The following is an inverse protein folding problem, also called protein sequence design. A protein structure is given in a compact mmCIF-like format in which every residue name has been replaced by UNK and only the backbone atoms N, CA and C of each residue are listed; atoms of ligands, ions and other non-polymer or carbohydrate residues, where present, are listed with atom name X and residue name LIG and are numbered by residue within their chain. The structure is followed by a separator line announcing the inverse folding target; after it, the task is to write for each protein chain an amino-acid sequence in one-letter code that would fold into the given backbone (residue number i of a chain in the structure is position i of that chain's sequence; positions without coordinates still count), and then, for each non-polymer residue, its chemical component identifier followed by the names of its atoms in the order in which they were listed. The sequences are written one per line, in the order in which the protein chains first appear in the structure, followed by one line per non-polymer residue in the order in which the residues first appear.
data_IF_596420871820
#
_entry.id   IF_596420871820
#
_cell.length_a   1.000
_cell.length_b   1.000
_cell.length_c   1.000
_cell.angle_alpha   90.00
_cell.angle_beta   90.00
_cell.angle_gamma   90.00
#
_symmetry.space_group_name_H-M   'P 1'
#
loop_
_entity.id
_entity.type
_entity.pdbx_description
1 polymer ?
#
# COMPACT_ATOMS: atom_id res chain seq x y z
N UNK A 1 -15.21 1.52 -8.55
CA UNK A 1 -13.46 1.63 -8.70
C UNK A 1 -12.67 2.89 -7.75
N UNK A 2 -11.78 2.71 -6.89
CA UNK A 2 -11.17 3.77 -6.78
C UNK A 2 -9.41 3.58 -6.40
N UNK A 3 -8.78 4.24 -7.26
CA UNK A 3 -7.65 3.60 -7.44
C UNK A 3 -6.98 4.97 -6.66
N UNK A 4 -5.41 4.56 -5.64
CA UNK A 4 -4.79 5.07 -4.78
C UNK A 4 -3.86 4.70 -5.53
N UNK A 5 -2.44 5.68 -6.09
CA UNK A 5 -1.47 5.63 -6.60
C UNK A 5 -0.58 6.83 -5.90
N UNK A 6 0.47 6.24 -5.14
CA UNK A 6 1.47 7.33 -4.46
C UNK A 6 2.92 6.89 -4.67
N UNK A 7 3.76 8.29 -4.70
CA UNK A 7 4.99 8.34 -5.05
C UNK A 7 5.51 8.78 -3.98
N UNK A 8 6.97 8.47 -3.11
CA UNK A 8 7.31 9.14 -2.10
C UNK A 8 8.89 8.50 -2.48
N UNK A 9 9.54 9.81 -2.50
CA UNK A 9 10.90 9.55 -2.56
C UNK A 9 12.30 10.56 -2.07
N UNK A 10 13.33 9.90 -1.71
CA UNK A 10 14.42 10.60 -0.87
C UNK A 10 15.30 10.07 -1.83
N UNK A 11 16.05 11.07 -2.27
CA UNK A 11 17.31 10.83 -3.65
C UNK A 11 18.35 11.81 -2.92
N UNK A 12 19.62 11.41 -3.25
CA UNK A 12 21.19 11.88 -3.12
C UNK A 12 21.60 11.70 -5.33
N UNK A 13 21.28 12.06 -5.62
CA UNK A 13 21.54 12.15 -6.94
C UNK A 13 22.41 12.89 -7.94
N UNK A 14 23.08 12.66 -8.96
CA UNK A 14 23.20 13.44 -10.29
C UNK A 14 24.44 14.62 -10.06
N UNK A 15 25.81 13.35 -9.36
CA UNK A 15 27.11 13.89 -9.37
C UNK A 15 26.76 14.86 -8.25
N UNK A 16 25.79 14.84 -7.03
CA UNK A 16 25.95 15.41 -5.58
C UNK A 16 27.31 14.94 -5.00
N UNK A 17 27.47 15.75 -4.09
CA UNK A 17 28.75 15.97 -2.92
C UNK A 17 28.35 16.28 -2.13
N UNK A 18 27.93 15.09 -1.14
CA UNK A 18 27.54 15.25 0.43
C UNK A 18 28.62 15.14 1.46
N UNK A 19 29.13 16.08 2.65
CA UNK A 19 29.80 15.90 3.50
C UNK A 19 29.42 16.47 4.59
N UNK A 20 29.67 15.46 5.49
CA UNK A 20 28.49 15.65 7.27
C UNK A 20 29.70 14.91 8.17
N UNK A 21 29.61 16.11 9.15
CA UNK A 21 30.46 15.42 10.88
C UNK A 21 29.71 14.62 11.28
N UNK A 22 28.24 14.51 10.99
CA UNK A 22 27.47 13.86 11.69
C UNK A 22 26.85 12.62 10.96
N UNK A 23 25.73 11.51 11.43
CA UNK A 23 24.79 11.05 10.54
C UNK A 23 24.20 11.24 9.12
N UNK A 24 23.98 10.80 8.05
CA UNK A 24 23.70 11.08 7.08
C UNK A 24 22.46 10.09 7.14
N UNK A 25 21.08 10.43 6.66
CA UNK A 25 19.79 9.60 6.38
C UNK A 25 19.26 10.32 4.75
N UNK A 26 19.21 8.97 4.23
CA UNK A 26 18.34 9.14 3.16
C UNK A 26 17.11 8.04 3.02
N UNK A 27 15.92 9.06 3.68
CA UNK A 27 14.52 7.97 4.59
C UNK A 27 13.64 8.28 3.89
N UNK A 28 12.62 7.65 3.67
CA UNK A 28 11.01 7.69 3.21
C UNK A 28 10.11 6.65 4.37
N UNK A 29 8.84 7.22 4.08
CA UNK A 29 8.32 6.75 5.42
C UNK A 29 6.69 7.12 4.75
N UNK A 30 6.44 6.37 3.61
CA UNK A 30 5.37 5.97 3.44
C UNK A 30 3.85 5.70 4.54
N UNK A 31 2.55 6.11 4.76
CA UNK A 31 1.29 5.75 5.02
C UNK A 31 0.37 5.45 4.21
N UNK A 32 -0.31 4.79 4.23
CA UNK A 32 -1.68 4.46 3.50
C UNK A 32 -2.88 4.14 3.93
N UNK A 33 -3.82 4.43 4.59
CA UNK A 33 -5.05 4.18 4.81
C UNK A 33 -6.18 4.21 4.23
N UNK A 34 -6.77 3.10 3.74
CA UNK A 34 -7.85 3.53 2.83
C UNK A 34 -9.10 2.70 3.46
N UNK A 35 -10.40 3.13 3.45
CA UNK A 35 -11.24 2.33 4.06
C UNK A 35 -12.38 3.10 2.76
N UNK A 36 -13.34 2.18 2.14
CA UNK A 36 -14.64 1.85 1.50
C UNK A 36 -15.84 1.53 1.94
N UNK A 37 -17.08 2.05 2.39
CA UNK A 37 -18.42 1.01 3.14
C UNK A 37 -19.34 1.77 1.78
N UNK A 38 -19.68 0.54 1.26
CA UNK A 38 -21.12 0.61 -0.12
C UNK A 38 -21.96 -0.26 0.40
N UNK A 39 -23.12 0.14 0.40
CA UNK A 39 -24.30 -0.36 0.92
C UNK A 39 -25.54 -0.39 -0.21
N UNK A 40 -25.58 -1.42 -1.04
CA UNK A 40 -26.73 -1.31 -1.45
C UNK A 40 -28.30 -1.93 -1.16
N UNK A 41 -29.73 -2.03 -1.61
CA UNK A 41 -30.45 -2.26 -1.38
C UNK A 41 -31.83 -2.30 -1.86
N UNK A 42 -32.85 -2.99 -2.72
CA UNK A 42 -33.98 -2.70 -3.45
C UNK A 42 -35.30 -3.70 -3.22
N UNK A 43 -36.36 -3.39 -3.12
CA UNK A 43 -37.41 -3.25 -2.34
C UNK A 43 -38.59 -3.31 -3.52
N UNK A 44 -39.82 -3.85 -2.96
CA UNK A 44 -41.03 -4.31 -4.49
C UNK A 44 -41.79 -5.40 -4.11
N UNK A 45 -41.91 -6.11 -4.78
CA UNK A 45 -43.17 -7.21 -5.49
C UNK A 45 -41.65 -8.35 -5.74
N UNK A 46 -40.83 -7.85 -6.27
CA UNK A 46 -39.47 -8.49 -6.71
C UNK A 46 -38.33 -7.65 -6.83
N UNK A 47 -37.33 -7.81 -4.83
CA UNK A 47 -36.49 -6.89 -4.75
C UNK A 47 -35.03 -7.37 -5.26
N UNK A 48 -34.43 -6.62 -6.67
CA UNK A 48 -32.98 -7.06 -6.46
C UNK A 48 -31.96 -6.19 -6.25
N UNK A 49 -30.88 -6.88 -5.96
CA UNK A 49 -29.93 -5.57 -4.94
C UNK A 49 -28.44 -5.80 -5.91
N UNK A 50 -27.49 -5.31 -6.08
CA UNK A 50 -26.47 -5.66 -6.64
C UNK A 50 -25.39 -4.75 -6.13
N UNK A 51 -23.77 -4.59 -5.81
CA UNK A 51 -23.42 -4.36 -5.45
C UNK A 51 -21.20 -4.44 -6.21
N UNK A 52 -20.78 -3.75 -6.43
CA UNK A 52 -19.66 -4.01 -7.13
C UNK A 52 -18.74 -3.07 -6.04
N UNK A 53 -17.58 -3.34 -5.76
CA UNK A 53 -16.61 -2.45 -5.10
C UNK A 53 -15.22 -3.04 -5.16
N UNK A 54 -14.08 -2.24 -6.34
CA UNK A 54 -12.85 -2.22 -6.81
C UNK A 54 -11.79 -1.58 -6.34
N UNK A 55 -11.01 -1.83 -5.27
CA UNK A 55 -10.06 -0.41 -4.22
C UNK A 55 -9.19 -1.52 -4.73
N UNK A 56 -7.91 -0.67 -5.49
CA UNK A 56 -6.69 -0.60 -5.92
C UNK A 56 -5.65 -0.12 -5.52
N UNK A 57 -4.47 -0.04 -4.95
CA UNK A 57 -3.76 0.67 -4.15
C UNK A 57 -2.13 0.33 -4.57
N UNK A 58 -1.93 1.22 -5.00
CA UNK A 58 -0.44 1.15 -5.90
C UNK A 58 0.81 2.00 -5.23
N UNK A 59 1.68 2.28 -4.16
CA UNK A 59 3.20 2.74 -4.21
C UNK A 59 3.97 2.89 -4.28
N UNK A 60 4.80 3.59 -4.88
CA UNK A 60 6.41 3.28 -5.21
C UNK A 60 7.34 4.38 -4.28
N UNK A 61 7.44 4.13 -2.94
CA UNK A 61 8.39 4.32 -2.23
C UNK A 61 9.86 3.78 -2.38
N UNK A 62 10.75 5.25 -2.45
CA UNK A 62 11.55 4.82 -2.66
C UNK A 62 13.32 5.79 -2.18
N UNK A 63 14.01 5.24 -1.57
CA UNK A 63 15.38 5.95 -0.95
C UNK A 63 16.58 5.42 -1.95
N UNK A 64 17.36 6.47 -2.40
CA UNK A 64 18.41 6.13 -3.74
C UNK A 64 19.33 6.99 -2.97
N UNK A 65 20.32 6.39 -3.41
CA UNK A 65 21.91 7.47 -3.57
C UNK A 65 22.02 6.82 -5.05
N UNK A 66 22.47 7.85 -6.12
CA UNK A 66 22.09 7.58 -7.38
C UNK A 66 24.15 8.34 -7.85
N UNK A 67 24.76 7.94 -8.57
CA UNK A 67 26.04 8.73 -9.31
C UNK A 67 26.46 9.98 -8.16
N UNK A 68 26.48 10.07 -6.96
CA UNK A 68 26.85 10.44 -6.37
C UNK A 68 28.39 10.46 -5.46
N UNK A 69 29.21 11.33 -4.68
CA UNK A 69 30.06 11.18 -3.32
C UNK A 69 29.73 11.59 -2.04
N UNK A 70 29.70 10.49 -1.66
CA UNK A 70 29.04 10.84 0.29
C UNK A 70 30.49 10.36 0.91
N UNK A 71 30.86 11.31 1.65
CA UNK A 71 31.49 11.24 2.46
C UNK A 71 31.17 11.47 4.18
N UNK A 72 31.25 10.70 5.41
CA UNK A 72 30.42 10.92 6.44
C UNK A 72 31.71 10.24 8.03
N UNK A 73 31.37 11.34 8.87
CA UNK A 73 31.85 11.01 9.80
C UNK A 73 31.41 10.06 10.69
N UNK A 74 30.31 9.95 10.54
CA UNK A 74 28.78 9.18 11.38
C UNK A 74 28.76 8.18 10.62
N UNK A 75 27.31 7.30 10.63
CA UNK A 75 26.91 6.50 10.02
C UNK A 75 25.54 7.08 8.71
N UNK A 76 25.93 6.07 8.19
CA UNK A 76 24.83 6.46 6.75
C UNK A 76 23.40 5.27 7.15
N UNK A 77 22.40 5.81 6.49
CA UNK A 77 21.22 5.11 6.72
C UNK A 77 20.38 5.54 5.55
N UNK A 78 19.81 4.34 4.66
CA UNK A 78 19.06 4.54 3.34
C UNK A 78 18.06 3.78 3.71
N UNK A 79 16.77 4.29 3.74
CA UNK A 79 15.67 3.55 4.29
C UNK A 79 14.26 4.02 3.45
N UNK A 80 13.88 2.68 3.17
CA UNK A 80 12.84 3.28 2.35
C UNK A 80 11.41 2.20 3.15
N UNK A 81 10.49 2.89 3.88
CA UNK A 81 9.47 2.03 4.53
C UNK A 81 7.75 2.68 4.05
N UNK A 82 7.14 1.52 3.61
CA UNK A 82 6.20 1.56 3.49
C UNK A 82 5.00 0.62 3.99
N UNK A 83 3.73 1.06 5.00
CA UNK A 83 2.69 0.78 5.54
C UNK A 83 1.18 0.99 4.92
N UNK A 84 0.79 0.32 4.52
CA UNK A 84 -0.07 0.12 3.71
C UNK A 84 -1.89 -0.72 4.63
N UNK A 85 -2.56 0.28 4.96
CA UNK A 85 -3.79 -0.39 5.54
C UNK A 85 -4.98 -0.49 4.62
N UNK A 86 -5.50 -1.59 4.21
CA UNK A 86 -7.12 -1.23 3.46
C UNK A 86 -7.82 -2.10 4.37
N UNK A 87 -8.99 -1.28 4.69
CA UNK A 87 -10.11 -1.30 6.07
C UNK A 87 -9.60 -1.01 7.53
N UNK A 88 -8.38 -0.23 7.55
CA UNK A 88 -7.83 0.33 9.10
C UNK A 88 -7.98 1.79 8.77
N UNK A 89 -7.96 2.56 9.60
CA UNK A 89 -7.37 3.61 9.95
C UNK A 89 -6.37 4.24 10.74
N UNK A 90 -6.18 5.02 10.52
CA UNK A 90 -5.16 5.14 12.29
C UNK A 90 -5.97 6.89 12.73
N UNK A 91 -5.51 6.65 14.17
CA UNK A 91 -6.00 7.78 15.12
C UNK A 91 -5.29 8.98 15.45
N UNK A 92 -5.72 9.53 16.06
CA UNK A 92 -4.79 10.38 16.44
C UNK A 92 -3.96 10.69 17.73
N UNK A 93 -4.06 9.32 18.63
CA UNK A 93 -3.32 9.07 19.09
C UNK A 93 -1.70 7.96 18.90
N UNK A 94 -1.83 7.73 17.63
CA UNK A 94 -1.06 6.50 16.71
C UNK A 94 -1.42 5.24 16.69
N UNK A 95 -2.51 4.95 17.33
CA UNK A 95 -2.73 3.50 17.18
C UNK A 95 -4.00 3.07 15.76
N UNK A 96 -3.89 1.85 15.23
CA UNK A 96 -4.41 1.43 14.34
C UNK A 96 -6.21 1.05 14.88
N UNK A 97 -7.05 1.16 14.48
CA UNK A 97 -8.33 0.76 13.93
C UNK A 97 -8.99 0.30 13.42
N UNK A 98 -9.59 -1.14 13.60
CA UNK A 98 -10.21 -1.63 12.46
C UNK A 98 -11.28 -1.24 11.90
N UNK A 99 -11.67 -0.72 10.42
CA UNK A 99 -12.97 0.37 10.09
C UNK A 99 -13.38 -0.56 9.09
N UNK A 100 -12.20 -1.81 8.44
CA UNK A 100 -13.01 -2.56 6.99
C UNK A 100 -13.34 -2.10 6.09
N UNK A 101 -12.98 -2.69 4.80
CA UNK A 101 -13.52 -2.48 3.49
C UNK A 101 -15.14 -3.23 3.80
N UNK A 102 -16.48 -2.65 3.75
CA UNK A 102 -17.52 -3.39 3.83
C UNK A 102 -18.42 -3.37 2.48
N UNK A 103 -19.05 -4.57 2.15
CA UNK A 103 -20.02 -4.29 1.03
C UNK A 103 -21.38 -5.32 1.17
N UNK A 104 -21.99 -4.56 1.42
CA UNK A 104 -23.63 -5.42 1.53
C UNK A 104 -24.28 -5.03 0.63
N UNK A 105 -25.62 -5.65 0.23
CA UNK A 105 -26.34 -5.85 -1.04
C UNK A 105 -27.33 -6.57 -0.22
N UNK A 106 -28.75 -5.81 -0.59
CA UNK A 106 -30.04 -6.52 0.01
C UNK A 106 -30.90 -6.04 -0.68
N UNK A 107 -31.75 -7.46 -1.24
CA UNK A 107 -33.13 -7.45 -1.78
C UNK A 107 -34.50 -8.15 -0.81
N UNK A 108 -35.09 -7.10 -0.69
CA UNK A 108 -36.44 -7.70 -0.09
C UNK A 108 -37.55 -7.52 -1.11
N UNK A 109 -38.48 -8.83 -1.22
CA UNK A 109 -39.19 -8.63 -1.77
C UNK A 109 -40.82 -9.37 -2.02
N UNK A 110 -41.85 -9.38 -1.82
CA UNK A 110 -42.98 -9.65 -1.39
C UNK A 110 -42.97 -10.86 -1.66
N UNK A 111 -42.50 -11.43 -3.21
CA UNK A 111 -42.38 -12.45 -3.65
C UNK A 111 -41.09 -13.08 -3.58
N UNK A 112 -40.23 -12.57 -4.29
CA UNK A 112 -38.58 -12.80 -4.29
C UNK A 112 -37.40 -11.55 -3.39
N UNK A 113 -36.74 -12.06 -3.29
CA UNK A 113 -35.98 -10.89 -2.50
C UNK A 113 -34.17 -11.69 -3.25
N UNK A 114 -33.45 -10.61 -4.10
CA UNK A 114 -32.07 -11.23 -4.50
C UNK A 114 -30.89 -10.39 -4.53
N UNK A 115 -29.92 -10.70 -3.35
CA UNK A 115 -28.95 -10.15 -2.88
C UNK A 115 -27.74 -10.53 -3.48
N UNK A 116 -26.84 -9.48 -4.68
CA UNK A 116 -25.06 -10.08 -4.30
C UNK A 116 -24.39 -8.66 -4.56
N UNK A 117 -23.24 -9.47 -4.11
CA UNK A 117 -22.30 -8.33 -3.65
C UNK A 117 -21.12 -9.15 -4.16
N UNK A 118 -20.20 -8.33 -4.95
CA UNK A 118 -18.81 -8.38 -5.47
C UNK A 118 -17.14 -7.32 -4.83
N UNK A 119 -16.61 -7.72 -3.93
CA UNK A 119 -15.64 -6.63 -3.60
C UNK A 119 -14.34 -7.40 -4.32
N UNK A 120 -13.57 -6.45 -4.72
CA UNK A 120 -12.00 -7.29 -5.24
C UNK A 120 -11.44 -5.43 -4.59
N UNK A 121 -10.21 -6.43 -3.82
CA UNK A 121 -8.94 -5.25 -3.05
C UNK A 121 -7.79 -5.72 -3.65
N UNK A 122 -7.30 -4.66 -3.91
CA UNK A 122 -5.58 -5.00 -4.93
C UNK A 122 -4.39 -4.34 -4.24
N UNK A 123 -3.88 -4.77 -3.75
CA UNK A 123 -2.03 -3.82 -3.06
C UNK A 123 -1.43 -4.21 -3.92
N UNK A 124 -0.76 -3.07 -4.56
CA UNK A 124 0.49 -3.67 -5.42
C UNK A 124 1.92 -2.15 -4.98
N UNK A 125 2.89 -2.54 -3.97
CA UNK A 125 3.74 -1.51 -3.46
C UNK A 125 4.75 -2.16 -4.21
N UNK A 126 5.40 -0.99 -4.46
CA UNK A 126 7.31 -0.91 -4.60
C UNK A 126 8.15 -0.08 -4.02
N UNK A 127 8.50 -0.95 -3.01
CA UNK A 127 9.51 -0.52 -1.77
C UNK A 127 10.77 -0.39 -2.15
N UNK A 128 11.43 0.42 -2.80
CA UNK A 128 13.11 0.51 -2.75
C UNK A 128 13.86 1.21 -2.20
N UNK A 129 15.47 0.64 -1.42
CA UNK A 129 16.38 1.05 -1.17
C UNK A 129 17.74 0.95 -2.02
N UNK A 130 18.00 1.67 -2.41
CA UNK A 130 19.52 1.81 -3.41
C UNK A 130 20.77 2.43 -3.43
N UNK A 131 21.34 1.63 -3.29
CA UNK A 131 22.78 3.12 -3.69
C UNK A 131 23.27 1.96 -5.00
N UNK A 132 23.67 3.19 -6.21
CA UNK A 132 24.08 2.54 -7.28
C UNK A 132 25.38 3.87 -7.79
N UNK A 133 26.13 3.33 -8.45
CA UNK A 133 27.33 4.40 -9.34
C UNK A 133 28.12 5.37 -7.94
N UNK A 134 28.20 5.37 -7.18
CA UNK A 134 28.71 6.23 -6.33
C UNK A 134 29.27 5.76 -5.44
N UNK A 135 30.24 7.13 -5.06
CA UNK A 135 31.41 6.49 -3.93
C UNK A 135 30.69 7.16 -2.47
N UNK A 136 30.91 6.09 -1.37
CA UNK A 136 29.96 6.30 0.14
C UNK A 136 31.68 5.56 0.47
N UNK A 137 32.16 6.73 1.62
CA UNK A 137 33.13 6.61 2.50
C UNK A 137 32.48 7.04 4.29
N UNK A 138 32.26 6.49 4.98
CA UNK A 138 31.63 6.64 5.72
C UNK A 138 32.27 5.50 7.21
N UNK A 139 32.58 6.70 8.14
CA UNK A 139 33.58 6.07 9.65
C UNK A 139 32.88 5.20 10.38
N UNK A 140 31.86 4.85 10.32
CA UNK A 140 30.86 3.86 11.12
C UNK A 140 30.24 2.91 10.23
N UNK A 141 28.67 3.00 10.43
CA UNK A 141 28.05 2.20 9.80
C UNK A 141 27.35 2.53 8.56
N UNK A 142 27.43 1.71 7.26
CA UNK A 142 26.13 1.82 6.28
C UNK A 142 25.24 0.75 6.80
N UNK A 143 23.79 1.64 6.42
CA UNK A 143 22.52 0.51 6.60
C UNK A 143 21.50 0.71 5.46
N UNK A 144 21.67 -0.04 5.05
CA UNK A 144 20.36 -0.15 3.74
C UNK A 144 19.35 -1.14 4.02
N UNK A 145 17.95 -0.72 3.88
CA UNK A 145 16.59 -1.41 4.41
C UNK A 145 15.76 -1.10 3.85
N UNK A 146 15.08 -2.13 3.13
CA UNK A 146 13.46 -1.41 2.66
C UNK A 146 12.81 -2.50 3.41
N UNK A 147 11.26 -2.08 3.47
CA UNK A 147 10.41 -2.19 4.57
C UNK A 147 8.82 -2.34 4.08
N UNK A 148 8.37 -3.23 3.54
CA UNK A 148 6.68 -2.69 3.28
C UNK A 148 6.09 -3.81 3.77
N UNK A 149 4.76 -3.18 4.70
CA UNK A 149 3.89 -3.86 5.21
C UNK A 149 2.32 -3.47 5.29
N UNK A 150 1.55 -4.91 4.71
CA UNK A 150 0.54 -4.10 3.75
C UNK A 150 -0.52 -5.26 4.47
N UNK A 151 -1.71 -4.72 4.76
CA UNK A 151 -2.34 -5.63 5.10
C UNK A 151 -4.38 -5.03 5.02
N UNK A 152 -5.00 -6.31 4.56
CA UNK A 152 -6.48 -6.01 3.92
C UNK A 152 -7.82 -6.41 4.88
N UNK A 153 -8.05 -5.78 5.77
CA UNK A 153 -9.56 -6.72 6.41
C UNK A 153 -10.68 -5.53 5.39
N UNK A 154 -11.30 -7.36 4.85
CA UNK A 154 -12.51 -6.86 4.42
C UNK A 154 -13.80 -7.45 4.43
N UNK A 155 -14.67 -7.20 4.82
CA UNK A 155 -16.27 -8.09 5.07
C UNK A 155 -17.44 -7.55 3.96
N UNK A 156 -17.39 -8.79 3.20
CA UNK A 156 -18.45 -9.07 2.13
C UNK A 156 -19.80 -9.32 2.28
N UNK A 157 -20.91 -9.38 2.51
CA UNK A 157 -22.28 -9.72 2.86
C UNK A 157 -22.94 -9.79 1.39
N UNK A 158 -24.67 -10.44 1.46
CA UNK A 158 -25.34 -10.16 0.89
C UNK A 158 -26.76 -10.59 1.12
N UNK A 159 -27.33 -9.63 1.10
CA UNK A 159 -29.13 -10.86 1.57
C UNK A 159 -30.01 -10.92 0.48
N UNK A 160 -30.80 -11.83 0.69
CA UNK A 160 -32.09 -11.75 -0.14
C UNK A 160 -33.55 -12.38 0.55
N UNK A 161 -34.62 -11.53 0.98
CA UNK A 161 -35.67 -11.74 1.54
C UNK A 161 -36.75 -12.34 0.45
N UNK A 162 -37.60 -13.13 0.51
CA UNK A 162 -38.87 -12.80 -0.16
C UNK A 162 -39.63 -13.99 0.16
N UNK A 163 -41.09 -13.82 0.44
CA UNK A 163 -42.18 -14.61 0.89
C UNK A 163 -42.63 -16.12 0.20
N UNK A 164 -41.90 -16.54 -0.81
CA UNK A 164 -41.60 -17.46 -1.75
C UNK A 164 -39.96 -17.55 -2.16
N UNK A 165 -39.12 -16.78 -1.86
CA UNK A 165 -37.81 -17.09 -2.05
C UNK A 165 -36.98 -15.95 -1.81
N UNK A 166 -35.90 -16.08 -1.11
CA UNK A 166 -34.77 -15.46 -0.58
C UNK A 166 -33.37 -16.25 -1.68
N UNK A 167 -32.33 -15.68 -2.17
CA UNK A 167 -31.52 -15.91 -2.87
C UNK A 167 -30.37 -14.84 -2.77
N UNK A 168 -29.37 -15.35 -2.14
CA UNK A 168 -27.92 -14.49 -1.71
C UNK A 168 -26.41 -14.45 -2.04
N UNK A 169 -26.16 -13.86 -2.24
CA UNK A 169 -24.42 -14.92 -2.73
C UNK A 169 -22.98 -13.24 -2.55
N UNK A 170 -22.05 -13.33 -2.09
CA UNK A 170 -21.40 -12.73 -1.82
C UNK A 170 -19.58 -13.20 -2.17
N UNK A 171 -18.60 -12.35 -2.85
CA UNK A 171 -17.33 -12.87 -2.87
C UNK A 171 -16.76 -11.67 -2.78
N UNK A 172 -15.23 -11.94 -2.13
CA UNK A 172 -14.79 -11.10 -1.60
C UNK A 172 -13.36 -11.87 -2.62
N UNK A 173 -12.53 -10.84 -2.99
CA UNK A 173 -11.24 -11.14 -3.80
C UNK A 173 -10.10 -9.96 -3.44
N UNK A 174 -9.09 -10.54 -2.25
CA UNK A 174 -7.83 -10.27 -2.03
C UNK A 174 -6.59 -10.27 -2.49
N UNK A 175 -6.13 -9.15 -2.67
CA UNK A 175 -4.82 -9.46 -2.97
C UNK A 175 -3.21 -8.79 -2.69
N UNK A 176 -2.48 -9.20 -2.16
CA UNK A 176 -0.98 -8.43 -2.34
C UNK A 176 0.13 -9.00 -2.48
N UNK A 177 0.52 -7.99 -3.76
CA UNK A 177 1.74 -7.76 -4.62
C UNK A 177 2.62 -6.97 -4.63
N UNK A 178 3.45 -7.02 -3.68
CA UNK A 178 4.69 -6.44 -2.55
C UNK A 178 5.77 -6.57 -3.30
N UNK A 179 6.25 -5.94 -3.80
CA UNK A 179 7.85 -5.31 -4.50
C UNK A 179 8.95 -4.92 -3.21
N UNK A 180 9.83 -5.59 -2.77
CA UNK A 180 10.11 -4.98 -1.18
C UNK A 180 12.36 -5.16 -2.11
N UNK A 181 12.86 -4.29 -2.15
CA UNK A 181 14.37 -4.69 -2.57
C UNK A 181 15.09 -3.58 -1.91
N UNK A 182 16.39 -4.06 -1.03
CA UNK A 182 17.03 -3.24 -0.63
C UNK A 182 18.84 -3.86 -1.05
N UNK A 183 19.44 -3.12 -2.31
CA UNK A 183 20.60 -3.41 -2.76
C UNK A 183 21.77 -2.41 -3.49
N UNK A 184 22.48 -3.16 -3.62
CA UNK A 184 23.54 -2.15 -3.96
C UNK A 184 23.85 -2.07 -5.49
N UNK A 185 24.25 -1.42 -6.54
CA UNK A 185 24.34 -2.26 -7.66
C UNK A 185 25.31 -0.95 -8.46
N UNK A 186 25.99 -1.56 -9.21
CA UNK A 186 26.74 -0.32 -10.44
C UNK A 186 26.40 -0.90 -12.11
N UNK A 187 26.17 0.38 -12.63
CA UNK A 187 25.74 0.24 -14.43
C UNK A 187 26.94 -0.17 -14.68
N UNK A 188 27.21 -1.10 -16.50
CA UNK A 188 28.47 -0.95 -17.07
C UNK A 188 29.39 0.53 -17.60
N UNK A 189 30.46 0.01 -16.88
CA UNK A 189 31.49 1.19 -16.74
C UNK A 189 31.13 2.39 -15.68
N UNK A 190 30.79 2.25 -15.03
CA UNK A 190 30.44 2.79 -13.71
C UNK A 190 30.99 1.96 -12.44
N UNK A 191 31.14 3.08 -11.33
CA UNK A 191 31.59 1.96 -9.98
C UNK A 191 30.44 2.09 -9.07
N UNK A 192 30.59 1.16 -8.05
CA UNK A 192 30.46 1.80 -6.42
C UNK A 192 30.92 1.13 -5.70
N UNK A 193 31.87 2.25 -5.18
CA UNK A 193 32.99 2.51 -3.74
C UNK A 193 32.22 2.29 -2.39
N UNK A 194 32.72 1.26 -1.59
CA UNK A 194 32.05 1.74 0.00
C UNK A 194 33.01 1.29 1.01
#
# INVERSE_FOLDING_TARGET
TTLVENTTKAEIVNGSNVKSKGDIGVNTDAKTYFNSVVVGGAGGKVGVAGNVNVAEIGNHNRALVDASTIAGYGSMTVAAKDVTRLGKRLKDDGTEEDFAVALGAGGVGLYNGTGASVLVSDIANDTTAKIGNSSVDVAKKLSLTADSDSSILSYVFAAGLGAYSGVAGSVAVNTIDNTTEAFITEDEGKTTEI
#
